data_IF_338273762046
#
_entry.id   IF_338273762046
#
_cell.length_a   1.000
_cell.length_b   1.000
_cell.length_c   1.000
_cell.angle_alpha   90.00
_cell.angle_beta   90.00
_cell.angle_gamma   90.00
#
_symmetry.space_group_name_H-M   'P 1'
#
loop_
_entity.id
_entity.type
_entity.pdbx_description
1 polymer ?
#
# COMPACT_ATOMS: atom_id res chain seq x y z
N UNK A 1 0.24 17.18 -23.19
CA UNK A 1 0.84 16.63 -22.02
C UNK A 1 0.90 17.13 -21.29
N UNK A 2 1.46 19.06 -21.77
CA UNK A 2 2.13 20.19 -20.74
C UNK A 2 0.77 19.86 -19.60
N UNK A 3 -0.44 19.59 -19.75
CA UNK A 3 -1.31 19.90 -18.65
C UNK A 3 -1.17 18.30 -16.98
N UNK A 4 -0.59 17.28 -17.90
CA UNK A 4 -0.22 16.22 -16.74
C UNK A 4 0.93 16.72 -16.02
N UNK A 5 2.03 17.28 -16.64
CA UNK A 5 3.39 17.70 -15.45
C UNK A 5 2.95 18.69 -14.06
N UNK A 6 1.99 19.39 -14.98
CA UNK A 6 1.23 20.49 -13.48
C UNK A 6 0.45 19.76 -12.38
N UNK A 7 -0.06 18.89 -12.67
CA UNK A 7 -0.45 18.20 -11.80
C UNK A 7 0.49 17.51 -10.75
N UNK A 8 1.49 17.16 -11.35
CA UNK A 8 2.62 16.11 -10.90
C UNK A 8 3.38 17.19 -9.53
N UNK A 9 3.41 18.38 -10.32
CA UNK A 9 4.75 19.28 -9.32
C UNK A 9 4.13 20.12 -8.29
N UNK A 10 2.35 19.78 -8.15
CA UNK A 10 1.53 20.40 -6.56
C UNK A 10 1.91 19.29 -5.84
N UNK A 11 2.08 17.85 -5.72
CA UNK A 11 2.53 16.58 -4.94
C UNK A 11 4.14 16.94 -4.85
N UNK A 12 4.63 17.29 -4.92
CA UNK A 12 5.80 17.53 -4.60
C UNK A 12 6.58 18.86 -3.61
N UNK A 13 5.76 19.23 -3.30
CA UNK A 13 5.56 20.44 -1.87
C UNK A 13 4.91 19.63 -0.63
N UNK A 14 5.04 18.65 -0.15
CA UNK A 14 4.68 17.95 0.98
C UNK A 14 5.70 17.91 1.80
N UNK A 15 6.33 18.88 2.60
CA UNK A 15 7.46 18.76 3.41
C UNK A 15 6.66 18.62 4.83
N UNK A 16 7.04 17.43 5.58
CA UNK A 16 6.40 16.69 6.34
C UNK A 16 7.30 17.67 8.07
N UNK A 17 6.19 17.96 8.66
CA UNK A 17 6.87 18.59 10.13
C UNK A 17 7.33 17.55 11.09
N UNK A 18 8.06 18.40 11.99
CA UNK A 18 8.86 16.79 12.69
C UNK A 18 7.94 16.80 14.31
N UNK A 19 7.62 16.01 15.12
CA UNK A 19 8.99 15.57 15.53
C UNK A 19 8.74 13.88 16.21
N UNK A 20 8.34 14.10 17.66
CA UNK A 20 8.76 12.93 18.21
C UNK A 20 7.35 12.17 18.82
N UNK A 21 6.89 10.46 19.79
CA UNK A 21 7.86 9.63 19.65
C UNK A 21 7.31 8.23 18.97
N UNK A 22 5.55 8.20 18.82
CA UNK A 22 5.28 7.65 18.00
C UNK A 22 5.73 7.78 16.82
N UNK A 23 5.40 9.33 16.16
CA UNK A 23 6.43 8.98 14.71
C UNK A 23 8.20 8.54 14.39
N UNK A 24 8.74 7.52 15.59
CA UNK A 24 9.49 6.91 14.81
C UNK A 24 9.33 5.52 14.14
N UNK A 25 7.83 5.34 13.94
CA UNK A 25 7.56 4.11 13.12
C UNK A 25 7.00 4.50 11.95
N UNK A 26 6.01 5.63 12.21
CA UNK A 26 6.08 6.61 10.49
C UNK A 26 6.85 7.48 10.01
N UNK A 27 7.74 7.78 10.57
CA UNK A 27 8.87 8.43 10.00
C UNK A 27 9.60 7.37 9.52
N UNK A 28 10.05 5.69 9.74
CA UNK A 28 10.75 5.24 9.23
C UNK A 28 9.93 4.89 8.18
N UNK A 29 8.54 4.32 7.49
CA UNK A 29 7.98 4.18 7.14
C UNK A 29 7.72 5.16 5.89
N UNK A 30 8.01 6.73 6.55
CA UNK A 30 8.51 8.37 5.19
C UNK A 30 9.73 8.08 4.96
N UNK A 31 10.61 7.55 5.46
CA UNK A 31 11.70 7.24 5.18
C UNK A 31 11.77 5.96 4.10
N UNK A 32 11.04 5.09 4.05
CA UNK A 32 10.75 3.93 3.15
C UNK A 32 9.68 4.83 2.21
N UNK A 33 9.41 6.11 1.86
CA UNK A 33 9.23 6.24 0.13
C UNK A 33 10.67 5.70 -0.61
N UNK A 34 10.46 4.50 -0.35
CA UNK A 34 11.19 3.14 -1.58
C UNK A 34 10.84 3.93 -2.85
N UNK A 35 9.96 4.35 -3.30
CA UNK A 35 9.43 3.97 -4.85
C UNK A 35 9.65 5.29 -5.64
N UNK A 36 10.45 5.29 -5.80
CA UNK A 36 11.34 6.16 -7.07
C UNK A 36 11.07 4.86 -8.28
N UNK A 37 12.00 3.73 -7.95
CA UNK A 37 12.21 2.79 -9.01
C UNK A 37 11.96 1.79 -8.21
N UNK A 38 11.61 0.80 -8.46
CA UNK A 38 11.71 -0.82 -7.62
C UNK A 38 12.70 -1.69 -7.82
N UNK A 39 13.38 -1.84 -9.17
CA UNK A 39 14.24 -2.32 -9.34
C UNK A 39 15.79 -1.72 -8.56
N UNK A 40 15.91 -0.92 -8.20
CA UNK A 40 16.32 0.44 -7.26
C UNK A 40 15.95 -0.37 -6.05
N UNK A 41 14.94 -0.87 -5.56
CA UNK A 41 14.55 -1.16 -4.45
C UNK A 41 15.09 -2.46 -4.32
N UNK A 42 15.10 -3.29 -5.18
CA UNK A 42 15.10 -4.26 -5.31
C UNK A 42 16.79 -5.16 -5.34
N UNK A 43 17.29 -4.24 -6.26
CA UNK A 43 18.42 -4.25 -6.01
C UNK A 43 19.34 -3.81 -4.49
N UNK A 44 18.45 -3.26 -3.59
CA UNK A 44 18.94 -2.52 -2.06
C UNK A 44 18.42 -3.40 -1.19
N UNK A 45 17.60 -4.96 -1.66
CA UNK A 45 17.08 -5.56 -0.42
C UNK A 45 17.86 -5.48 0.94
N UNK A 46 19.25 -5.83 0.49
CA UNK A 46 20.36 -6.03 2.07
C UNK A 46 20.50 -4.84 2.62
N UNK A 47 20.39 -3.50 1.59
CA UNK A 47 21.10 -2.23 2.31
C UNK A 47 19.85 -1.94 3.24
N UNK A 48 18.64 -2.35 2.59
CA UNK A 48 16.96 -1.17 3.52
C UNK A 48 16.93 -1.92 4.80
N UNK A 49 16.84 -3.09 5.40
CA UNK A 49 17.19 -3.09 6.80
C UNK A 49 17.39 -4.59 7.00
N UNK A 50 17.71 -5.16 8.07
CA UNK A 50 18.14 -6.19 8.43
C UNK A 50 16.43 -6.57 8.60
N UNK A 51 15.33 -6.18 9.06
CA UNK A 51 14.46 -6.65 9.27
C UNK A 51 13.44 -6.83 7.70
N UNK A 52 14.01 -6.02 6.79
CA UNK A 52 13.60 -6.49 5.19
C UNK A 52 13.85 -7.27 4.85
N UNK A 53 15.06 -7.53 4.67
CA UNK A 53 15.91 -9.01 4.50
C UNK A 53 15.59 -10.36 5.06
N UNK A 54 15.42 -10.12 6.41
CA UNK A 54 14.65 -11.34 7.48
C UNK A 54 13.10 -11.46 6.84
N UNK A 55 12.53 -10.51 6.22
CA UNK A 55 10.87 -10.54 5.78
C UNK A 55 10.86 -11.10 4.13
N UNK A 56 12.00 -10.91 3.77
CA UNK A 56 12.44 -12.01 2.55
C UNK A 56 12.76 -12.96 2.84
N UNK A 57 13.30 -13.94 3.35
CA UNK A 57 13.86 -15.25 3.71
C UNK A 57 12.92 -15.70 4.51
N UNK A 58 12.25 -15.04 5.33
CA UNK A 58 10.72 -15.73 5.83
C UNK A 58 9.75 -16.34 4.68
N UNK A 59 9.23 -15.64 3.83
CA UNK A 59 9.14 -15.61 2.59
C UNK A 59 9.65 -16.59 1.41
N UNK A 60 10.98 -16.52 1.39
CA UNK A 60 11.37 -17.94 0.74
C UNK A 60 11.34 -19.10 1.44
N UNK A 61 11.38 -19.14 2.48
CA UNK A 61 11.34 -20.56 3.29
C UNK A 61 9.91 -21.07 2.67
N UNK A 62 8.88 -20.51 2.36
CA UNK A 62 7.45 -20.88 2.44
C UNK A 62 7.59 -21.28 1.27
N UNK A 63 8.51 -21.13 0.23
CA UNK A 63 8.13 -21.93 -1.56
C UNK A 63 8.70 -23.37 -1.46
N UNK A 64 9.14 -24.08 -0.79
CA UNK A 64 8.41 -25.75 -0.71
C UNK A 64 7.21 -26.06 0.13
N UNK A 65 6.49 -25.03 -0.26
CA UNK A 65 4.97 -25.62 0.33
C UNK A 65 4.21 -26.18 -1.12
N UNK A 66 3.24 -26.56 -0.59
CA UNK A 66 2.39 -27.23 -1.94
C UNK A 66 1.90 -26.41 -2.27
N UNK A 67 1.56 -26.41 -3.94
CA UNK A 67 0.88 -25.95 -4.43
C UNK A 67 -0.67 -25.39 -4.04
N UNK A 68 -1.31 -26.19 -2.75
CA UNK A 68 -2.40 -25.66 -2.44
C UNK A 68 -2.51 -24.84 -1.50
N UNK A 69 -0.86 -24.69 -0.29
CA UNK A 69 -0.69 -24.17 0.74
C UNK A 69 0.11 -22.60 0.27
N UNK A 70 0.94 -22.60 -1.20
CA UNK A 70 1.37 -21.41 -1.73
C UNK A 70 0.81 -20.70 -2.15
N UNK A 71 0.86 -19.62 -1.85
CA UNK A 71 -0.11 -18.52 -2.33
C UNK A 71 0.78 -16.99 -2.71
N UNK A 72 -0.02 -16.16 -3.44
CA UNK A 72 0.68 -14.84 -3.92
C UNK A 72 0.39 -13.92 -2.34
N UNK A 73 -0.36 -14.51 -1.33
CA UNK A 73 -0.27 -13.97 -0.44
C UNK A 73 -0.34 -14.57 0.86
N UNK A 74 1.07 -15.30 0.81
CA UNK A 74 1.80 -15.43 1.80
C UNK A 74 2.24 -14.10 2.84
N UNK A 75 2.55 -14.29 4.26
CA UNK A 75 3.11 -13.18 4.34
C UNK A 75 4.10 -13.63 5.62
N UNK A 76 5.33 -12.35 5.73
CA UNK A 76 6.78 -13.28 6.67
C UNK A 76 6.30 -13.28 7.52
N UNK A 77 5.20 -13.97 8.68
CA UNK A 77 4.61 -14.63 9.67
C UNK A 77 3.63 -15.56 9.50
N UNK A 78 3.56 -15.80 8.04
CA UNK A 78 3.10 -17.59 7.68
C UNK A 78 3.75 -19.16 8.53
N UNK A 79 3.06 -19.54 8.73
CA UNK A 79 3.53 -21.04 8.38
C UNK A 79 3.18 -21.76 7.14
N UNK A 80 1.99 -21.83 6.90
CA UNK A 80 1.50 -21.75 5.81
C UNK A 80 0.25 -20.54 5.26
N UNK A 81 0.46 -20.58 3.94
CA UNK A 81 -0.12 -18.81 3.67
C UNK A 81 -1.61 -19.23 2.94
N UNK A 82 -1.87 -18.33 3.72
CA UNK A 82 -3.44 -17.90 3.44
C UNK A 82 -4.05 -18.10 2.19
N UNK A 83 -4.98 -18.85 1.67
CA UNK A 83 -5.84 -18.97 0.27
C UNK A 83 -5.97 -17.66 -0.35
N UNK A 84 -5.94 -17.37 -1.56
CA UNK A 84 -6.16 -15.94 -2.02
C UNK A 84 -7.41 -15.46 -2.03
N UNK A 85 -8.24 -16.54 -1.66
CA UNK A 85 -10.07 -15.99 -1.45
C UNK A 85 -10.41 -15.57 -0.44
N UNK A 86 -9.11 -15.75 0.28
CA UNK A 86 -9.59 -14.50 1.48
C UNK A 86 -8.56 -13.35 1.49
N UNK A 87 -7.50 -12.84 0.71
CA UNK A 87 -6.85 -11.56 0.80
C UNK A 87 -8.10 -10.73 -0.01
N UNK A 88 -8.46 -10.02 0.43
CA UNK A 88 -8.90 -8.94 0.18
C UNK A 88 -8.59 -8.06 -1.47
N UNK A 89 -7.34 -8.39 -1.14
CA UNK A 89 -7.13 -7.56 -2.73
C UNK A 89 -7.41 -8.10 -3.99
N UNK A 90 -7.55 -9.75 -3.75
CA UNK A 90 -7.25 -10.70 -4.66
C UNK A 90 -8.95 -11.39 -4.34
N UNK A 91 -9.85 -10.84 -3.96
CA UNK A 91 -11.36 -11.60 -3.52
C UNK A 91 -12.20 -11.09 -4.38
N UNK A 92 -11.77 -10.61 -5.42
CA UNK A 92 -12.31 -9.93 -7.02
C UNK A 92 -11.83 -11.22 -7.65
N UNK A 93 -10.81 -11.89 -7.78
CA UNK A 93 -9.82 -12.18 -8.57
C UNK A 93 -10.10 -13.96 -8.94
N UNK A 94 -11.02 -14.60 -7.62
CA UNK A 94 -11.01 -15.87 -7.04
C UNK A 94 -10.88 -16.73 -8.51
N UNK A 95 -11.61 -16.29 -9.26
CA UNK A 95 -12.06 -17.17 -10.53
C UNK A 95 -10.63 -17.70 -11.04
N UNK A 96 -9.52 -16.39 -10.91
CA UNK A 96 -8.70 -16.39 -11.93
C UNK A 96 -7.51 -16.88 -11.26
N UNK A 97 -7.25 -17.65 -9.68
CA UNK A 97 -6.21 -18.16 -9.11
C UNK A 97 -5.27 -19.07 -9.63
N UNK A 98 -5.61 -19.78 -10.38
CA UNK A 98 -5.13 -20.50 -11.67
C UNK A 98 -3.48 -19.60 -12.31
N UNK A 99 -3.94 -18.74 -12.48
CA UNK A 99 -3.09 -17.87 -13.48
C UNK A 99 -1.80 -17.50 -12.84
N UNK A 100 -2.52 -16.54 -11.63
CA UNK A 100 -1.68 -15.97 -10.35
C UNK A 100 -0.34 -17.20 -10.14
N UNK A 101 -1.17 -18.40 -10.22
CA UNK A 101 -0.74 -19.20 -9.34
C UNK A 101 0.93 -19.78 -10.41
N UNK A 102 0.50 -19.58 -11.87
CA UNK A 102 0.87 -20.43 -12.95
C UNK A 102 2.44 -19.46 -13.24
N UNK A 103 1.70 -17.86 -13.12
CA UNK A 103 3.18 -16.88 -12.79
C UNK A 103 3.76 -17.01 -11.86
N UNK A 104 3.32 -17.23 -10.52
CA UNK A 104 4.28 -16.96 -9.45
C UNK A 104 5.42 -18.20 -9.07
N UNK A 105 4.69 -19.36 -9.62
CA UNK A 105 5.46 -20.71 -9.39
C UNK A 105 6.53 -20.33 -10.77
N UNK A 106 5.97 -19.72 -12.19
CA UNK A 106 7.58 -19.46 -12.57
C UNK A 106 8.37 -18.30 -12.51
N UNK A 107 7.84 -17.47 -11.77
CA UNK A 107 8.74 -16.40 -11.32
C UNK A 107 10.25 -17.02 -10.50
N UNK A 108 9.11 -18.07 -9.36
CA UNK A 108 9.88 -18.33 -8.57
C UNK A 108 10.68 -19.54 -8.84
N UNK A 109 11.05 -19.99 -9.80
CA UNK A 109 11.86 -21.01 -10.42
C UNK A 109 13.14 -19.85 -11.25
N UNK A 110 12.77 -18.90 -11.93
CA UNK A 110 13.88 -18.44 -12.55
C UNK A 110 14.23 -17.05 -11.46
N UNK A 111 13.73 -16.53 -10.46
CA UNK A 111 14.48 -15.34 -9.72
C UNK A 111 13.64 -15.66 -8.34
N UNK A 112 13.94 -16.23 -7.15
CA UNK A 112 13.26 -16.17 -6.23
C UNK A 112 13.15 -14.92 -5.24
N UNK A 113 14.19 -14.59 -5.59
CA UNK A 113 13.89 -13.13 -4.65
C UNK A 113 12.98 -11.96 -5.66
N UNK A 114 13.14 -12.24 -6.48
CA UNK A 114 11.91 -11.38 -7.45
C UNK A 114 10.55 -11.89 -6.90
N UNK A 115 10.20 -13.06 -6.25
CA UNK A 115 8.82 -14.04 -6.50
C UNK A 115 8.90 -13.50 -4.78
N UNK A 116 9.63 -13.60 -3.97
CA UNK A 116 9.46 -13.02 -2.70
C UNK A 116 9.39 -11.60 -2.48
N UNK A 117 10.03 -10.71 -2.94
CA UNK A 117 9.44 -9.16 -3.20
C UNK A 117 8.40 -9.11 -3.57
N UNK A 118 7.51 -9.99 -5.06
CA UNK A 118 6.62 -9.45 -4.90
C UNK A 118 5.25 -9.84 -3.93
N UNK A 119 5.81 -10.82 -3.49
CA UNK A 119 4.46 -11.06 -2.67
C UNK A 119 4.42 -10.12 -1.38
N UNK A 120 5.83 -9.70 -0.78
CA UNK A 120 6.32 -8.62 0.26
C UNK A 120 5.62 -7.64 0.11
N UNK A 121 5.61 -7.52 -1.27
CA UNK A 121 5.05 -5.59 -1.38
C UNK A 121 3.52 -5.75 -1.47
N UNK A 122 3.20 -7.33 -2.14
CA UNK A 122 1.71 -6.76 -2.02
C UNK A 122 0.96 -7.04 -0.92
N UNK A 123 1.62 -7.77 0.13
CA UNK A 123 1.40 -8.11 1.67
C UNK A 123 1.16 -6.30 1.78
N UNK A 124 1.92 -5.86 1.95
CA UNK A 124 2.66 -4.47 2.52
C UNK A 124 0.98 -3.33 1.74
N UNK A 125 0.73 -3.50 0.87
CA UNK A 125 -0.20 -2.94 -0.30
C UNK A 125 -1.74 -3.23 0.33
N UNK A 126 -1.32 -4.82 1.04
CA UNK A 126 -3.12 -5.22 1.68
C UNK A 126 -3.10 -4.71 2.80
N UNK A 127 -2.34 -4.30 3.77
CA UNK A 127 -1.96 -3.78 5.07
C UNK A 127 -2.57 -2.42 4.65
N UNK A 128 -1.63 -1.86 3.83
CA UNK A 128 -2.24 -0.01 3.86
C UNK A 128 -3.41 -0.23 3.40
N UNK A 129 -4.30 -0.83 2.35
CA UNK A 129 -5.52 -0.86 1.75
C UNK A 129 -6.48 -0.95 3.29
N UNK A 130 -6.17 -1.99 4.19
CA UNK A 130 -7.05 -2.18 5.26
C UNK A 130 -6.97 -1.26 6.25
N UNK A 131 -5.86 -0.78 6.51
CA UNK A 131 -6.04 0.29 7.92
C UNK A 131 -6.67 1.42 7.44
N UNK A 132 -6.71 1.84 5.97
CA UNK A 132 -7.28 2.93 5.68
C UNK A 132 -8.54 2.86 5.24
N UNK A 133 -9.25 1.79 4.80
CA UNK A 133 -10.51 1.26 5.22
C UNK A 133 -11.10 1.54 6.59
N UNK A 134 -10.14 0.92 7.71
CA UNK A 134 -10.59 1.16 8.57
C UNK A 134 -10.84 2.52 9.56
N UNK A 135 -9.64 2.93 8.78
CA UNK A 135 -9.71 4.48 9.05
C UNK A 135 -10.87 4.95 8.40
N UNK A 136 -11.72 5.07 7.29
CA UNK A 136 -12.37 5.42 6.96
C UNK A 136 -13.78 5.11 7.89
N UNK A 137 -13.99 3.68 7.84
CA UNK A 137 -14.98 3.18 8.85
C UNK A 137 -15.11 4.19 10.18
N UNK A 138 -14.04 4.67 10.78
CA UNK A 138 -13.64 5.09 11.87
C UNK A 138 -14.16 6.88 12.01
N UNK A 139 -14.23 7.33 10.05
CA UNK A 139 -15.15 8.85 10.02
C UNK A 139 -17.10 8.84 9.98
N UNK A 140 -17.49 7.03 10.70
CA UNK A 140 -18.84 6.99 10.48
C UNK A 140 -19.27 7.67 12.43
N UNK A 141 -18.05 7.67 13.27
CA UNK A 141 -18.24 7.42 14.68
C UNK A 141 -18.50 9.10 14.28
N UNK A 142 -19.49 9.21 15.90
CA UNK A 142 -20.20 10.69 16.02
C UNK A 142 -19.28 12.38 16.26
N UNK A 143 -17.83 11.73 16.71
CA UNK A 143 -17.05 12.85 16.59
C UNK A 143 -16.41 13.65 15.12
N UNK A 144 -16.48 12.42 14.60
CA UNK A 144 -15.61 12.44 13.13
C UNK A 144 -17.26 13.12 12.50
N UNK A 145 -18.28 12.25 12.31
CA UNK A 145 -19.17 12.76 12.13
C UNK A 145 -19.65 14.87 12.01
N UNK A 146 -19.78 14.94 13.21
CA UNK A 146 -19.93 16.60 13.75
C UNK A 146 -18.82 17.12 12.88
N UNK A 147 -17.18 16.91 12.81
CA UNK A 147 -16.60 17.43 12.07
C UNK A 147 -16.51 17.70 10.85
N UNK A 148 -17.77 16.81 10.14
CA UNK A 148 -17.67 16.65 8.37
C UNK A 148 -18.58 17.80 8.43
N UNK A 149 -19.65 17.82 9.56
CA UNK A 149 -20.86 18.80 9.36
C UNK A 149 -20.80 20.32 9.45
N UNK A 150 -19.13 20.82 10.34
CA UNK A 150 -19.47 21.69 10.97
C UNK A 150 -18.21 22.59 10.30
N UNK A 151 -17.64 21.75 8.96
CA UNK A 151 -16.11 21.89 8.26
C UNK A 151 -16.39 21.24 6.90
N UNK A 152 -16.70 22.38 6.13
CA UNK A 152 -16.85 21.95 4.55
C UNK A 152 -15.82 21.76 4.21
N UNK A 153 -14.63 22.68 4.43
CA UNK A 153 -13.03 22.30 3.87
C UNK A 153 -12.65 20.93 4.31
N UNK A 154 -12.75 20.73 5.51
CA UNK A 154 -12.24 18.90 6.20
C UNK A 154 -13.46 17.76 5.14
N UNK A 155 -14.86 18.39 5.25
CA UNK A 155 -15.35 17.19 4.62
C UNK A 155 -15.00 17.04 3.08
N UNK A 156 -14.58 17.99 2.34
CA UNK A 156 -14.05 17.98 0.86
C UNK A 156 -12.63 17.38 0.78
N UNK A 157 -11.65 17.47 1.97
CA UNK A 157 -10.57 17.07 1.97
C UNK A 157 -10.33 15.13 2.48
N UNK A 158 -11.50 14.91 3.33
CA UNK A 158 -11.71 13.76 3.45
C UNK A 158 -12.41 12.65 2.05
N UNK A 159 -13.97 13.55 1.48
CA UNK A 159 -14.12 12.95 0.04
C UNK A 159 -12.63 12.94 -1.15
N UNK A 160 -11.88 13.68 -0.83
CA UNK A 160 -11.06 13.69 -2.14
C UNK A 160 -10.41 12.67 -1.95
N UNK A 161 -9.75 12.37 -0.40
CA UNK A 161 -8.74 11.30 -0.22
C UNK A 161 -9.22 9.44 -0.28
N UNK A 162 -10.25 9.76 0.38
CA UNK A 162 -11.13 8.62 -0.07
C UNK A 162 -11.81 7.83 -1.51
N UNK A 163 -11.56 9.72 -2.60
CA UNK A 163 -11.48 9.37 -3.58
C UNK A 163 -10.39 8.53 -3.71
N UNK A 164 -9.03 8.96 -3.90
CA UNK A 164 -7.48 8.32 -3.91
C UNK A 164 -7.54 7.19 -3.53
N UNK A 165 -8.14 6.42 -2.49
CA UNK A 165 -7.80 5.11 -1.93
C UNK A 165 -8.87 4.04 -2.99
N UNK A 166 -9.81 4.85 -3.49
CA UNK A 166 -11.06 3.95 -4.23
C UNK A 166 -10.39 4.00 -5.15
N UNK A 167 -9.16 5.14 -5.84
CA UNK A 167 -8.70 4.77 -7.26
C UNK A 167 -8.10 3.76 -7.02
N UNK A 168 -7.02 3.66 -6.07
CA UNK A 168 -5.97 2.91 -5.99
C UNK A 168 -6.35 1.74 -6.47
N UNK A 169 -7.39 1.18 -5.00
CA UNK A 169 -7.94 -0.05 -5.45
C UNK A 169 -8.21 -0.35 -6.78
N UNK A 170 -8.73 0.28 -7.48
CA UNK A 170 -9.63 0.25 -9.18
C UNK A 170 -8.15 -0.23 -9.91
N UNK A 171 -7.16 0.50 -10.19
CA UNK A 171 -5.88 0.60 -10.77
C UNK A 171 -4.92 -0.69 -9.95
N UNK A 172 -5.33 -0.99 -8.80
CA UNK A 172 -4.78 -2.79 -8.64
C UNK A 172 -5.73 -3.52 -9.64
N UNK A 173 -6.88 -3.45 -8.89
CA UNK A 173 -8.06 -4.35 -9.97
C UNK A 173 -7.70 -4.51 -11.38
N UNK A 174 -6.95 -3.62 -11.92
CA UNK A 174 -6.97 -3.49 -13.36
C UNK A 174 -5.32 -4.31 -13.46
N UNK A 175 -4.44 -3.64 -12.83
CA UNK A 175 -2.75 -4.07 -12.99
C UNK A 175 -2.59 -5.66 -12.69
N UNK A 176 -3.30 -6.41 -11.82
CA UNK A 176 -3.23 -7.97 -11.37
C UNK A 176 -3.70 -8.41 -12.95
N UNK A 177 -4.54 -7.62 -13.92
CA UNK A 177 -5.15 -8.46 -15.26
C UNK A 177 -3.25 -9.12 -15.51
N UNK A 178 -2.52 -8.45 -15.73
CA UNK A 178 -0.70 -8.41 -16.24
C UNK A 178 -0.17 -9.66 -15.73
N UNK A 179 -0.97 -9.87 -14.68
CA UNK A 179 -0.24 -11.36 -13.69
C UNK A 179 -1.16 -12.65 -14.22
N UNK A 180 -2.52 -12.02 -14.58
CA UNK A 180 -3.06 -13.69 -15.20
C UNK A 180 -2.76 -14.06 -16.46
N UNK A 181 -1.56 -12.88 -17.22
CA UNK A 181 -1.36 -13.33 -18.31
C UNK A 181 -0.12 -14.72 -18.00
N UNK A 182 0.25 -15.67 -18.83
CA UNK A 182 1.35 -16.27 -18.90
C UNK A 182 2.55 -15.62 -18.81
N UNK A 183 3.66 -16.13 -17.64
CA UNK A 183 4.59 -15.15 -17.41
C UNK A 183 5.83 -15.00 -18.16
N UNK A 184 5.91 -13.91 -18.62
CA UNK A 184 6.88 -13.58 -19.39
C UNK A 184 7.73 -11.87 -18.20
N UNK A 185 9.24 -12.01 -18.67
CA UNK A 185 9.98 -11.24 -17.89
C UNK A 185 9.01 -9.47 -17.93
N UNK A 186 8.56 -9.30 -19.18
CA UNK A 186 8.22 -8.41 -19.63
C UNK A 186 7.00 -7.81 -18.88
N UNK A 187 6.26 -8.83 -18.32
CA UNK A 187 4.78 -8.82 -17.35
C UNK A 187 4.87 -8.63 -16.18
N UNK A 188 6.35 -9.00 -15.45
CA UNK A 188 6.87 -8.72 -14.60
C UNK A 188 7.22 -7.28 -13.97
N UNK A 189 7.83 -6.57 -14.84
CA UNK A 189 8.35 -5.43 -14.93
C UNK A 189 7.25 -4.61 -15.65
N UNK A 190 6.38 -4.40 -15.85
CA UNK A 190 5.23 -3.52 -16.64
C UNK A 190 4.14 -3.74 -15.26
N UNK A 191 4.34 -4.86 -14.74
CA UNK A 191 3.39 -4.62 -13.21
C UNK A 191 4.34 -4.58 -12.34
N UNK A 192 5.06 -4.36 -12.09
CA UNK A 192 5.94 -3.49 -10.76
C UNK A 192 5.93 -2.11 -11.29
N UNK A 193 6.44 -1.90 -12.61
CA UNK A 193 5.99 0.07 -12.71
C UNK A 193 4.57 0.42 -12.31
N UNK A 194 3.15 -0.53 -12.89
CA UNK A 194 1.82 0.01 -12.38
C UNK A 194 1.79 0.19 -10.60
N UNK A 195 2.34 -1.24 -9.91
CA UNK A 195 2.76 -1.26 -8.50
C UNK A 195 3.18 -0.55 -7.95
N UNK A 196 4.05 0.88 -8.64
CA UNK A 196 4.64 1.55 -7.90
C UNK A 196 3.30 2.69 -7.66
N UNK A 197 2.48 2.71 -8.99
CA UNK A 197 1.85 4.18 -8.86
C UNK A 197 0.57 3.42 -7.98
N UNK A 198 0.78 2.88 -8.12
CA UNK A 198 -0.79 1.98 -6.87
C UNK A 198 -0.39 2.26 -5.99
N UNK A 199 0.98 1.91 -5.16
CA UNK A 199 1.59 2.07 -3.79
C UNK A 199 1.35 3.33 -3.44
N UNK A 200 2.02 4.18 -4.44
CA UNK A 200 2.35 6.01 -3.99
C UNK A 200 0.84 6.38 -3.78
N UNK A 201 -0.17 6.13 -4.52
CA UNK A 201 -1.53 6.54 -4.06
C UNK A 201 -2.33 6.06 -3.03
N UNK A 202 -2.28 4.92 -2.55
CA UNK A 202 -2.46 4.35 -1.54
C UNK A 202 -1.84 4.60 -0.01
N UNK A 203 -0.54 4.91 -0.20
CA UNK A 203 -0.03 5.57 0.59
C UNK A 203 0.12 7.08 1.11
N UNK A 204 -0.25 7.54 0.17
CA UNK A 204 -0.95 8.84 0.01
C UNK A 204 -2.44 8.94 0.75
N UNK A 205 -2.81 8.03 0.47
CA UNK A 205 -4.64 8.41 0.95
C UNK A 205 -4.25 7.78 2.31
N UNK A 206 -3.69 6.69 2.55
CA UNK A 206 -3.30 6.21 4.21
C UNK A 206 -3.00 7.38 5.15
N UNK A 207 -1.69 7.86 4.64
CA UNK A 207 -1.38 8.73 5.60
C UNK A 207 -2.30 10.09 6.05
N UNK A 208 -2.85 10.31 4.85
CA UNK A 208 -3.21 11.64 4.92
C UNK A 208 -4.80 11.36 5.94
N UNK A 209 -5.49 9.77 5.39
CA UNK A 209 -6.81 10.07 5.93
C UNK A 209 -6.85 9.90 7.60
N UNK A 210 -5.33 9.11 7.69
CA UNK A 210 -4.99 8.73 9.04
C UNK A 210 -4.77 9.97 10.17
N UNK A 211 -4.20 11.01 9.42
CA UNK A 211 -3.49 12.71 9.57
C UNK A 211 -5.16 13.07 10.23
N UNK A 212 -6.10 12.83 9.32
CA UNK A 212 -7.46 13.70 8.87
C UNK A 212 -8.64 13.13 9.82
N UNK A 213 -8.25 11.83 10.45
CA UNK A 213 -9.03 11.30 11.47
C UNK A 213 -8.33 11.60 13.12
N UNK A 214 -7.07 11.30 13.47
CA UNK A 214 -6.31 11.26 14.55
C UNK A 214 -5.68 12.38 14.68
N UNK A 215 -5.14 13.10 14.22
CA UNK A 215 -4.68 14.51 14.46
C UNK A 215 -5.29 15.82 14.45
N UNK A 216 -6.58 15.83 13.74
CA UNK A 216 -7.48 16.85 13.68
C UNK A 216 -8.47 16.20 14.57
N UNK A 217 -9.01 15.12 14.93
CA UNK A 217 -10.61 15.29 15.84
C UNK A 217 -10.13 14.67 17.09
N UNK A 218 -8.66 13.52 17.16
CA UNK A 218 -8.35 13.38 18.48
C UNK A 218 -7.35 14.13 19.53
N UNK A 219 -6.54 14.68 18.77
CA UNK A 219 -5.29 15.72 18.83
C UNK A 219 -6.08 16.30 19.94
N UNK A 220 -5.24 16.63 21.25
CA UNK A 220 -5.36 17.75 22.35
C UNK A 220 -4.97 19.17 21.92
N UNK A 221 -3.82 19.48 20.88
CA UNK A 221 -3.14 20.24 20.71
C UNK A 221 -4.07 20.97 19.31
N UNK A 222 -4.64 22.40 20.14
CA UNK A 222 -5.23 23.35 19.30
C UNK A 222 -4.41 23.32 17.80
N UNK A 223 -3.49 23.56 17.99
CA UNK A 223 -2.10 24.29 17.24
C UNK A 223 -2.40 23.07 15.96
N UNK A 224 -2.07 21.72 16.64
CA UNK A 224 -2.07 20.21 15.82
C UNK A 224 -3.20 19.82 14.83
N UNK A 225 -4.50 20.27 15.35
CA UNK A 225 -5.83 20.75 14.83
C UNK A 225 -5.62 21.41 13.57
N UNK A 226 -5.29 22.53 13.69
CA UNK A 226 -5.73 23.59 13.06
C UNK A 226 -4.37 23.44 11.80
N UNK A 227 -3.29 23.12 11.80
CA UNK A 227 -1.97 22.52 10.53
C UNK A 227 -3.17 21.49 9.73
N UNK A 228 -4.21 20.69 10.32
CA UNK A 228 -4.79 19.56 9.19
C UNK A 228 -6.24 19.71 8.92
N UNK A 229 -6.95 20.50 9.62
CA UNK A 229 -8.32 21.41 9.57
C UNK A 229 -8.94 22.20 9.72
N UNK A 230 -7.76 23.19 9.56
CA UNK A 230 -8.11 24.95 10.33
C UNK A 230 -9.75 25.09 11.20
N UNK A 231 -9.69 24.46 12.54
CA UNK A 231 -10.29 24.85 13.26
C UNK A 231 -10.54 26.29 13.80
N UNK A 232 -11.64 27.18 13.48
CA UNK A 232 -12.01 28.18 14.01
C UNK A 232 -12.49 28.09 15.21
#
# INVERSE_FOLDING_TARGET
MLKLLLLLTVITNLSPISKKEHNKYIEKERKLVRVKDWKTNFNNLTNLSPSFTNEIEKIKSLFNLSEKDFSISCTPDDIICHPLSRNHIFRRHQDTMKEYFSFLNTLKRKNPDQAAYLIYEIYTLGTTFDHTRETIYGFNYEKPQNAIKQNPEYKKTFESLKNIYYKAQHDLDLATNILKQKYTDNNFDTFMLKFIEIHKLATHAYFNIYNLLYKCIHSQSTEEKNKYCKYN
#
